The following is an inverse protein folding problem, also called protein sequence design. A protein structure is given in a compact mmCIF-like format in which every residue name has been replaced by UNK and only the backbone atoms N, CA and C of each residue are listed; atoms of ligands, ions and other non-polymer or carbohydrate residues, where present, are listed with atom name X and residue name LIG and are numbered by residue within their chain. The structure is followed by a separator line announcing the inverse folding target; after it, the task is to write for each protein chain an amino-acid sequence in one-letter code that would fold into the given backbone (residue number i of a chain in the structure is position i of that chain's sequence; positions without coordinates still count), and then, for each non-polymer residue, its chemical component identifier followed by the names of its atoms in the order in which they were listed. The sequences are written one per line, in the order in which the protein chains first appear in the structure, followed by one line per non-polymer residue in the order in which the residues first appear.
data_IF_053651474030
#
_entry.id   IF_053651474030
#
_cell.length_a   1.000
_cell.length_b   1.000
_cell.length_c   1.000
_cell.angle_alpha   90.00
_cell.angle_beta   90.00
_cell.angle_gamma   90.00
#
_symmetry.space_group_name_H-M   'P 1'
#
loop_
_entity.id
_entity.type
_entity.pdbx_description
1 polymer ?
#
# COMPACT_ATOMS: atom_id res chain seq x y z
N UNK A 1 19.95 -51.47 -9.10
CA UNK A 1 19.71 -50.25 -9.87
C UNK A 1 18.51 -49.30 -9.54
N UNK A 2 18.60 -48.07 -9.66
CA UNK A 2 17.43 -47.23 -9.18
C UNK A 2 16.78 -47.35 -9.87
N UNK A 3 15.27 -47.49 -9.72
CA UNK A 3 14.13 -47.65 -10.26
C UNK A 3 13.31 -46.37 -9.80
N UNK A 4 13.21 -45.95 -11.66
CA UNK A 4 12.97 -44.01 -11.10
C UNK A 4 11.62 -44.25 -12.34
N UNK A 5 10.56 -43.20 -11.82
CA UNK A 5 8.94 -43.27 -12.42
C UNK A 5 9.63 -42.98 -13.90
N UNK A 6 8.46 -43.36 -14.29
CA UNK A 6 8.62 -43.01 -15.73
C UNK A 6 6.50 -42.31 -16.25
N UNK A 7 6.86 -41.62 -16.94
CA UNK A 7 5.56 -40.77 -17.07
C UNK A 7 5.27 -40.15 -18.24
N UNK A 8 4.01 -39.39 -18.50
CA UNK A 8 4.03 -38.38 -19.54
C UNK A 8 4.01 -37.15 -19.62
N UNK A 9 4.64 -36.08 -19.68
CA UNK A 9 4.53 -34.72 -20.37
C UNK A 9 3.91 -33.89 -21.26
N UNK A 10 3.00 -32.92 -21.00
CA UNK A 10 3.03 -32.39 -22.01
C UNK A 10 3.67 -30.38 -21.80
N UNK A 11 3.41 -30.40 -23.04
CA UNK A 11 4.57 -28.64 -23.53
C UNK A 11 3.21 -27.94 -23.87
N UNK A 12 2.70 -26.93 -23.67
CA UNK A 12 1.55 -26.15 -24.27
C UNK A 12 2.17 -25.26 -24.73
N UNK A 13 1.56 -24.98 -25.93
CA UNK A 13 1.63 -23.94 -26.78
C UNK A 13 0.34 -23.23 -26.72
N UNK A 14 0.02 -22.51 -26.34
CA UNK A 14 -0.83 -21.30 -26.04
C UNK A 14 -0.68 -20.27 -26.07
N UNK A 15 -1.89 -19.33 -26.66
CA UNK A 15 -2.19 -17.85 -26.00
C UNK A 15 -3.08 -17.64 -24.88
N UNK A 16 -2.81 -16.73 -24.17
CA UNK A 16 -3.47 -15.73 -23.27
C UNK A 16 -4.51 -15.83 -23.50
N UNK A 17 -6.22 -15.54 -23.05
CA UNK A 17 -7.09 -14.48 -23.47
C UNK A 17 -6.38 -12.81 -22.41
N UNK A 18 -5.36 -12.19 -23.88
CA UNK A 18 -5.25 -11.11 -23.40
C UNK A 18 -5.51 -10.09 -22.43
N UNK A 19 -4.93 -9.99 -21.22
CA UNK A 19 -5.92 -9.02 -20.25
C UNK A 19 -7.02 -9.66 -19.59
N UNK A 20 -7.37 -10.87 -19.42
CA UNK A 20 -8.64 -11.57 -19.32
C UNK A 20 -8.07 -12.62 -18.47
N UNK A 21 -7.84 -12.47 -17.28
CA UNK A 21 -7.36 -13.36 -16.25
C UNK A 21 -8.26 -14.43 -15.85
N UNK A 22 -9.72 -14.59 -15.95
CA UNK A 22 -10.76 -15.35 -15.59
C UNK A 22 -10.94 -16.42 -17.06
N UNK A 23 -11.11 -15.48 -18.07
CA UNK A 23 -10.90 -16.57 -19.08
C UNK A 23 -9.59 -17.30 -19.73
N UNK A 24 -8.36 -16.68 -19.36
CA UNK A 24 -6.70 -17.01 -19.65
C UNK A 24 -6.80 -18.50 -18.47
N UNK A 25 -7.54 -18.15 -17.09
CA UNK A 25 -7.64 -19.26 -15.91
C UNK A 25 -8.53 -20.46 -16.56
N UNK A 26 -9.85 -19.89 -17.14
CA UNK A 26 -10.64 -21.14 -17.50
C UNK A 26 -9.75 -22.18 -18.79
N UNK A 27 -9.37 -21.04 -19.70
CA UNK A 27 -8.46 -21.97 -20.96
C UNK A 27 -7.52 -22.40 -20.24
N UNK A 28 -6.77 -22.58 -18.63
CA UNK A 28 -5.30 -23.16 -18.43
C UNK A 28 -6.03 -24.69 -17.93
N UNK A 29 -7.21 -24.19 -17.05
CA UNK A 29 -7.77 -25.37 -16.45
C UNK A 29 -8.35 -26.64 -17.44
N UNK A 30 -8.46 -25.82 -19.19
CA UNK A 30 -9.52 -27.20 -20.06
C UNK A 30 -8.28 -28.19 -20.74
N UNK A 31 -6.74 -26.90 -20.74
CA UNK A 31 -6.13 -27.82 -21.52
C UNK A 31 -5.03 -28.38 -20.42
N UNK A 32 -5.59 -28.20 -19.19
CA UNK A 32 -5.16 -29.06 -17.86
C UNK A 32 -5.93 -30.55 -18.33
N UNK A 33 -7.38 -30.47 -18.23
CA UNK A 33 -8.19 -31.50 -18.41
C UNK A 33 -7.77 -32.87 -19.67
N UNK A 34 -7.78 -31.76 -20.82
CA UNK A 34 -7.14 -32.53 -22.16
C UNK A 34 -5.89 -33.35 -21.87
N UNK A 35 -4.78 -32.38 -21.30
CA UNK A 35 -3.28 -32.99 -21.39
C UNK A 35 -3.71 -34.20 -20.52
N UNK A 36 -4.40 -34.45 -19.51
CA UNK A 36 -4.43 -35.49 -18.21
C UNK A 36 -5.11 -36.32 -19.09
N UNK A 37 -6.10 -35.96 -20.08
CA UNK A 37 -7.17 -36.95 -20.32
C UNK A 37 -6.30 -37.95 -21.58
N UNK A 38 -5.39 -37.20 -22.08
CA UNK A 38 -4.26 -37.61 -23.06
C UNK A 38 -2.92 -38.63 -22.44
N UNK A 39 -3.32 -38.66 -21.05
CA UNK A 39 -2.62 -39.18 -20.14
C UNK A 39 -1.43 -38.88 -19.20
N UNK A 40 -0.94 -36.94 -19.71
CA UNK A 40 -0.08 -36.47 -18.78
C UNK A 40 -0.06 -36.33 -17.51
N UNK A 41 0.89 -36.40 -16.92
CA UNK A 41 0.94 -36.08 -15.24
C UNK A 41 1.78 -34.95 -14.70
N UNK A 42 2.38 -34.43 -15.99
CA UNK A 42 3.01 -32.85 -15.32
C UNK A 42 2.60 -31.84 -16.90
N UNK A 43 2.08 -30.90 -16.48
CA UNK A 43 1.80 -29.53 -18.11
C UNK A 43 2.74 -28.45 -17.76
N UNK A 44 3.28 -28.01 -18.61
CA UNK A 44 4.08 -27.20 -18.56
C UNK A 44 3.93 -26.05 -19.92
N UNK A 45 3.00 -24.79 -19.31
CA UNK A 45 2.90 -23.83 -19.54
C UNK A 45 4.01 -22.58 -20.32
N UNK A 46 3.81 -21.98 -21.42
CA UNK A 46 4.64 -20.76 -21.24
C UNK A 46 4.90 -19.88 -20.37
N UNK A 47 5.91 -19.01 -20.11
CA UNK A 47 6.03 -17.78 -19.57
C UNK A 47 4.99 -16.84 -19.47
N UNK A 48 4.56 -15.96 -18.25
CA UNK A 48 3.66 -15.37 -17.89
C UNK A 48 2.40 -15.38 -19.01
N UNK A 49 2.13 -16.39 -19.26
CA UNK A 49 0.65 -16.74 -19.33
C UNK A 49 -0.87 -16.16 -18.94
N UNK A 50 -0.70 -16.16 -17.22
CA UNK A 50 -1.93 -15.77 -16.82
C UNK A 50 -1.40 -13.89 -16.76
N UNK A 51 -2.60 -13.44 -16.80
CA UNK A 51 -2.54 -12.05 -17.48
C UNK A 51 -1.60 -11.68 -19.01
N UNK A 52 -0.84 -12.45 -19.45
CA UNK A 52 -0.33 -12.22 -20.21
C UNK A 52 1.56 -11.70 -20.62
N UNK A 53 1.85 -11.63 -21.73
CA UNK A 53 3.30 -11.33 -21.79
C UNK A 53 3.25 -9.49 -21.56
N UNK A 54 4.28 -8.97 -20.87
CA UNK A 54 4.03 -7.12 -21.07
C UNK A 54 4.64 -6.70 -22.63
N UNK A 55 3.98 -7.46 -23.99
CA UNK A 55 4.66 -6.74 -25.26
C UNK A 55 5.04 -5.47 -26.04
N UNK A 56 4.48 -5.06 -24.88
CA UNK A 56 4.71 -3.51 -25.43
C UNK A 56 6.17 -2.57 -24.92
N UNK A 57 7.23 -3.38 -23.72
CA UNK A 57 7.95 -3.38 -23.19
C UNK A 57 9.22 -3.10 -24.47
N UNK A 58 8.76 -4.22 -25.45
CA UNK A 58 9.59 -4.12 -26.83
C UNK A 58 9.30 -3.25 -27.95
N UNK A 59 7.86 -3.06 -27.93
CA UNK A 59 7.80 -1.74 -29.54
C UNK A 59 7.35 -0.68 -29.09
N UNK A 60 7.20 -0.35 -27.89
CA UNK A 60 6.81 0.97 -27.46
C UNK A 60 7.58 1.59 -26.59
N UNK A 61 6.94 2.81 -26.76
CA UNK A 61 8.51 3.75 -25.97
C UNK A 61 7.67 3.64 -24.65
N UNK A 62 8.88 4.35 -23.38
CA UNK A 62 7.79 4.03 -21.66
C UNK A 62 6.38 4.79 -22.08
N UNK A 63 6.56 6.52 -22.84
CA UNK A 63 5.32 6.75 -22.36
C UNK A 63 4.21 6.43 -23.14
N UNK A 64 4.73 5.58 -24.34
CA UNK A 64 3.08 5.09 -24.80
C UNK A 64 2.79 3.80 -24.24
N UNK A 65 3.44 3.22 -23.49
CA UNK A 65 3.71 1.88 -22.71
C UNK A 65 2.71 2.23 -21.41
N UNK A 66 2.74 3.48 -20.98
CA UNK A 66 2.23 3.37 -19.55
C UNK A 66 0.95 3.19 -19.14
N UNK A 67 -0.19 3.59 -20.07
CA UNK A 67 -1.21 3.24 -20.03
C UNK A 67 -1.55 1.23 -19.97
N UNK A 68 -0.68 0.87 -20.82
CA UNK A 68 -0.97 -0.67 -20.30
C UNK A 68 -0.28 -1.32 -18.69
N UNK A 69 0.53 -0.51 -18.46
CA UNK A 69 1.02 -1.11 -17.17
C UNK A 69 -0.30 -0.91 -15.92
N UNK A 70 -0.95 -0.20 -16.33
CA UNK A 70 -2.28 0.09 -15.59
C UNK A 70 -2.98 -1.22 -15.52
N UNK A 71 -3.61 -1.89 -16.99
CA UNK A 71 -4.32 -2.76 -17.33
C UNK A 71 -3.26 -4.42 -16.78
N UNK A 72 -2.32 -4.35 -17.26
CA UNK A 72 -1.20 -5.72 -16.59
C UNK A 72 -1.63 -5.40 -15.18
N UNK A 73 -1.98 -4.64 -14.25
CA UNK A 73 -1.34 -4.41 -12.88
C UNK A 73 -2.92 -5.08 -12.16
N UNK A 74 -4.03 -4.64 -12.71
CA UNK A 74 -5.36 -5.02 -13.04
C UNK A 74 -5.63 -6.32 -12.78
N UNK A 75 -5.17 -6.70 -13.79
CA UNK A 75 -5.01 -7.97 -14.38
C UNK A 75 -4.28 -8.92 -13.82
N UNK A 76 -3.03 -8.58 -12.53
CA UNK A 76 -2.00 -9.08 -12.05
C UNK A 76 -2.70 -9.91 -11.18
N UNK A 77 -2.56 -11.50 -10.44
CA UNK A 77 -3.20 -12.03 -9.75
C UNK A 77 -2.52 -12.10 -8.46
N UNK A 78 -2.79 -12.02 -7.24
CA UNK A 78 -2.08 -12.87 -5.89
C UNK A 78 -1.55 -14.15 -5.79
N UNK A 79 -0.97 -14.42 -5.15
CA UNK A 79 0.31 -15.98 -4.75
C UNK A 79 0.03 -15.61 -3.82
N UNK A 80 -0.93 -16.64 -2.53
CA UNK A 80 -1.85 -17.65 -3.02
C UNK A 80 -3.37 -16.55 -3.62
N UNK A 81 -3.88 -17.19 -4.09
CA UNK A 81 -5.43 -16.20 -4.73
C UNK A 81 -6.10 -17.34 -5.13
N UNK A 82 -7.77 -17.04 -5.21
CA UNK A 82 -8.56 -17.27 -6.23
C UNK A 82 -8.25 -18.23 -7.49
N UNK A 83 -7.26 -17.36 -8.50
CA UNK A 83 -7.08 -18.35 -9.54
C UNK A 83 -5.97 -19.62 -9.52
N UNK A 84 -5.04 -19.46 -8.52
CA UNK A 84 -4.07 -20.06 -8.60
C UNK A 84 -4.72 -21.04 -7.96
N UNK A 85 -6.05 -21.20 -6.80
CA UNK A 85 -6.63 -22.26 -6.20
C UNK A 85 -7.65 -22.99 -7.24
N UNK A 86 -7.76 -22.54 -8.27
CA UNK A 86 -8.91 -22.73 -9.28
C UNK A 86 -7.98 -23.92 -9.97
N UNK A 87 -6.85 -23.16 -10.65
CA UNK A 87 -5.42 -23.75 -11.41
C UNK A 87 -5.06 -25.36 -10.40
N UNK A 88 -4.69 -25.14 -9.45
CA UNK A 88 -4.42 -26.20 -8.07
C UNK A 88 -5.42 -27.37 -8.36
N UNK A 89 -7.02 -26.72 -7.81
CA UNK A 89 -8.07 -27.82 -7.92
C UNK A 89 -7.80 -28.33 -9.48
N UNK A 90 -8.00 -28.03 -10.69
CA UNK A 90 -7.65 -28.62 -11.96
C UNK A 90 -6.55 -29.66 -12.32
N UNK A 91 -5.71 -29.18 -11.12
CA UNK A 91 -4.27 -30.33 -11.36
C UNK A 91 -4.49 -31.46 -10.31
N UNK A 92 -5.24 -31.24 -9.38
CA UNK A 92 -5.71 -32.13 -8.44
C UNK A 92 -6.63 -33.00 -8.71
N UNK A 93 -7.79 -32.57 -9.56
CA UNK A 93 -9.00 -33.29 -10.29
C UNK A 93 -8.35 -34.22 -11.01
N UNK A 94 -6.84 -33.94 -11.94
CA UNK A 94 -6.34 -34.61 -12.91
C UNK A 94 -5.43 -35.35 -12.66
N UNK A 95 -5.21 -35.18 -11.42
CA UNK A 95 -3.96 -36.19 -10.91
C UNK A 95 -2.52 -35.55 -11.54
N UNK A 96 -2.39 -34.01 -11.56
CA UNK A 96 -1.06 -33.85 -12.89
C UNK A 96 -0.06 -32.54 -12.10
N UNK A 97 0.72 -32.70 -12.25
CA UNK A 97 1.67 -31.55 -11.78
C UNK A 97 1.35 -29.97 -12.75
N UNK A 98 1.46 -29.16 -12.13
CA UNK A 98 1.28 -27.45 -13.71
C UNK A 98 2.39 -26.95 -12.84
N UNK A 99 3.06 -26.58 -14.18
CA UNK A 99 3.72 -25.20 -14.18
C UNK A 99 3.62 -24.47 -15.18
N UNK A 100 3.08 -23.24 -14.06
CA UNK A 100 2.84 -22.09 -15.31
C UNK A 100 2.95 -20.94 -14.73
N UNK A 101 3.12 -19.99 -15.74
CA UNK A 101 3.87 -18.61 -15.29
C UNK A 101 2.64 -17.36 -15.46
N UNK A 102 2.86 -16.64 -14.08
CA UNK A 102 1.71 -15.46 -14.01
C UNK A 102 2.76 -14.00 -13.88
N UNK A 103 1.69 -13.35 -13.74
CA UNK A 103 2.32 -11.78 -13.30
C UNK A 103 1.60 -11.82 -11.73
N UNK A 104 2.45 -11.85 -10.78
CA UNK A 104 1.83 -11.62 -9.57
C UNK A 104 1.84 -9.74 -9.51
N UNK A 105 1.09 -9.40 -8.55
CA UNK A 105 0.48 -7.70 -7.94
C UNK A 105 1.00 -8.18 -6.26
N UNK A 106 1.56 -7.30 -5.73
CA UNK A 106 1.75 -7.32 -4.16
C UNK A 106 0.30 -6.65 -3.76
N UNK A 107 -0.02 -7.47 -2.50
CA UNK A 107 -1.18 -7.31 -1.74
C UNK A 107 -1.39 -6.09 -0.38
N UNK A 108 -0.09 -4.92 -0.74
CA UNK A 108 -0.21 -3.98 0.38
C UNK A 108 0.25 -2.77 -0.72
N UNK A 109 -0.73 -1.85 -0.53
CA UNK A 109 -0.47 -0.38 -1.62
C UNK A 109 0.21 0.62 -0.60
N UNK A 110 0.98 -0.03 0.42
CA UNK A 110 1.72 1.00 1.71
C UNK A 110 0.44 1.76 2.28
N UNK A 111 1.14 2.48 3.25
CA UNK A 111 0.44 4.14 3.66
C UNK A 111 -0.26 5.03 2.42
N UNK A 112 -1.33 5.24 2.27
CA UNK A 112 -1.68 6.22 1.27
C UNK A 112 -2.66 7.25 1.71
N UNK A 113 -2.80 7.14 3.08
CA UNK A 113 -3.77 8.78 4.16
C UNK A 113 -2.31 8.36 5.44
N UNK A 114 -1.94 9.35 5.79
CA UNK A 114 -1.78 9.73 7.23
C UNK A 114 -2.28 10.35 7.66
N UNK A 115 -2.73 10.23 9.16
CA UNK A 115 -3.70 11.05 9.63
C UNK A 115 -2.68 11.84 10.87
N UNK A 116 -2.44 13.23 11.10
CA UNK A 116 -1.31 14.04 12.03
C UNK A 116 -2.28 14.37 12.73
N UNK A 117 -2.41 14.68 14.48
CA UNK A 117 -3.17 15.04 15.07
C UNK A 117 -2.03 15.83 16.19
N UNK A 118 -2.34 16.99 16.19
CA UNK A 118 -1.43 18.31 17.24
C UNK A 118 -2.32 18.91 18.07
N UNK A 119 -1.83 19.52 19.26
CA UNK A 119 -2.08 20.69 19.88
C UNK A 119 -1.68 21.87 19.23
N UNK A 120 -2.45 22.99 19.87
CA UNK A 120 -1.57 24.18 19.49
C UNK A 120 -0.23 24.96 20.47
N UNK A 121 0.69 25.36 20.17
CA UNK A 121 1.67 25.44 21.22
C UNK A 121 2.61 26.33 20.64
N UNK A 122 1.83 27.86 21.33
CA UNK A 122 2.17 29.37 21.01
C UNK A 122 3.11 29.21 22.07
N UNK A 123 2.91 28.22 23.44
CA UNK A 123 4.43 28.65 24.31
C UNK A 123 5.93 27.99 23.45
N UNK A 124 6.10 27.71 22.15
CA UNK A 124 7.36 27.29 22.04
C UNK A 124 8.33 27.90 22.15
N UNK A 125 9.55 28.05 21.64
CA UNK A 125 10.94 28.93 21.51
C UNK A 125 10.44 29.97 20.80
N UNK A 126 10.40 31.38 21.04
CA UNK A 126 10.13 32.43 20.74
C UNK A 126 10.38 32.35 18.71
N UNK A 127 12.03 31.73 18.60
CA UNK A 127 12.42 31.84 17.36
C UNK A 127 12.30 30.34 16.71
N UNK A 128 11.30 30.04 16.98
CA UNK A 128 10.52 28.36 16.65
C UNK A 128 9.16 28.81 16.02
N UNK A 129 8.85 28.64 14.58
CA UNK A 129 7.27 28.72 13.97
C UNK A 129 7.20 27.30 14.02
N UNK A 130 5.94 27.11 15.04
CA UNK A 130 5.24 25.87 15.49
C UNK A 130 4.72 25.20 13.69
N UNK A 131 3.77 26.13 13.43
CA UNK A 131 2.44 26.10 12.16
C UNK A 131 3.40 25.54 10.70
N UNK A 132 5.13 26.42 10.82
CA UNK A 132 6.06 26.11 9.34
C UNK A 132 6.72 24.80 10.20
N UNK A 133 6.69 24.45 11.41
CA UNK A 133 7.64 23.18 11.67
C UNK A 133 6.37 21.78 11.36
N UNK A 134 5.13 21.86 11.81
CA UNK A 134 4.05 20.75 11.77
C UNK A 134 3.45 20.58 10.33
N UNK A 135 3.76 21.64 9.69
CA UNK A 135 3.70 21.65 8.13
C UNK A 135 5.06 20.88 7.25
N UNK A 136 5.92 21.40 7.99
CA UNK A 136 7.27 20.81 7.29
C UNK A 136 7.50 19.28 7.69
N UNK A 137 7.33 19.00 8.46
CA UNK A 137 7.17 17.45 9.29
C UNK A 137 5.81 16.75 8.11
N UNK A 138 4.93 17.04 7.85
CA UNK A 138 4.09 16.31 7.37
C UNK A 138 4.13 16.21 5.84
N UNK A 139 5.06 17.48 5.11
CA UNK A 139 5.32 17.57 3.95
C UNK A 139 6.58 16.71 3.56
N UNK A 140 7.43 16.44 4.18
CA UNK A 140 8.49 15.24 4.59
C UNK A 140 7.53 13.85 4.31
N UNK A 141 6.79 13.35 5.23
CA UNK A 141 6.22 12.57 5.28
C UNK A 141 5.36 12.23 4.18
N UNK A 142 4.91 13.21 3.32
CA UNK A 142 3.86 12.97 2.53
C UNK A 142 4.61 12.47 1.04
N UNK A 143 6.14 13.57 0.92
CA UNK A 143 6.64 13.44 0.05
C UNK A 143 7.36 12.54 -0.29
N UNK A 144 8.23 11.81 1.10
CA UNK A 144 9.04 10.72 1.18
C UNK A 144 8.00 9.56 1.03
N UNK A 145 7.34 9.27 1.92
CA UNK A 145 5.83 7.71 1.53
C UNK A 145 5.04 8.01 0.01
N UNK A 146 4.98 8.97 -0.05
CA UNK A 146 4.23 9.23 -1.35
C UNK A 146 2.86 9.12 -1.35
N UNK A 147 2.46 9.65 -0.07
CA UNK A 147 0.97 9.38 0.28
C UNK A 147 0.92 10.84 0.55
N UNK A 148 -0.78 11.14 0.53
CA UNK A 148 -1.69 12.13 1.62
C UNK A 148 -1.32 12.26 3.23
N UNK A 149 -1.16 13.71 3.39
CA UNK A 149 -1.22 13.34 5.14
C UNK A 149 -2.24 14.81 4.95
N UNK A 150 -3.00 14.46 6.16
CA UNK A 150 -4.40 15.25 6.92
C UNK A 150 -3.85 15.70 8.15
N UNK A 151 -3.40 16.89 8.39
CA UNK A 151 -2.95 17.54 9.38
C UNK A 151 -4.29 18.22 10.36
N UNK A 152 -4.60 17.86 11.49
CA UNK A 152 -5.56 18.68 12.81
C UNK A 152 -4.87 18.79 13.51
N UNK A 153 -4.98 20.26 13.90
CA UNK A 153 -4.75 20.83 15.02
C UNK A 153 -5.20 21.82 16.08
N UNK A 154 -5.27 21.60 17.22
CA UNK A 154 -6.21 22.27 18.05
C UNK A 154 -5.75 23.92 17.81
N UNK A 155 -6.94 24.53 18.06
CA UNK A 155 -6.42 26.43 18.49
C UNK A 155 -6.23 26.55 19.72
N UNK A 156 -6.07 27.76 20.61
CA UNK A 156 -6.54 28.17 21.66
C UNK A 156 -7.20 29.44 21.66
N UNK A 157 -8.59 29.42 22.65
CA UNK A 157 -9.40 30.39 22.49
C UNK A 157 -9.06 30.65 23.65
N UNK A 158 -10.43 32.11 23.66
CA UNK A 158 -9.82 33.33 24.77
C UNK A 158 -10.30 32.71 26.30
N UNK A 159 -11.37 31.94 26.26
CA UNK A 159 -11.52 31.00 27.61
C UNK A 159 -10.39 30.21 28.25
N UNK A 160 -10.08 29.70 27.11
CA UNK A 160 -8.96 28.87 27.35
C UNK A 160 -7.62 30.15 28.31
N UNK A 161 -7.63 30.83 27.44
CA UNK A 161 -6.83 31.92 27.73
C UNK A 161 -6.61 32.06 29.50
N UNK A 162 -8.40 32.93 29.46
CA UNK A 162 -8.88 33.66 31.00
C UNK A 162 -8.83 32.90 32.11
N UNK A 163 -9.06 31.03 31.85
CA UNK A 163 -8.63 30.49 32.91
C UNK A 163 -7.21 30.60 33.25
N UNK A 164 -6.30 29.90 32.38
CA UNK A 164 -4.97 30.24 32.43
C UNK A 164 -4.22 31.18 33.15
N UNK A 165 -5.05 32.37 33.08
CA UNK A 165 -4.66 33.96 33.96
C UNK A 165 -4.47 33.22 35.19
N UNK A 166 -5.66 32.74 35.48
CA UNK A 166 -5.74 32.43 37.39
C UNK A 166 -4.43 32.15 38.28
N UNK A 167 -3.92 31.48 37.60
CA UNK A 167 -2.04 30.88 37.66
C UNK A 167 -1.17 31.42 37.12
N UNK A 168 -1.48 32.18 36.00
CA UNK A 168 0.04 32.56 35.03
C UNK A 168 -0.07 33.96 35.07
N UNK A 169 0.21 35.12 35.38
CA UNK A 169 0.14 35.89 34.99
C UNK A 169 0.20 36.28 33.91
N UNK A 170 1.21 36.23 32.82
CA UNK A 170 1.84 36.06 31.59
C UNK A 170 1.17 35.45 30.77
N UNK A 171 -0.22 34.70 30.96
CA UNK A 171 -0.68 33.73 30.60
C UNK A 171 -1.01 34.21 28.53
N UNK A 172 -1.44 35.36 29.04
CA UNK A 172 -1.79 36.19 27.29
C UNK A 172 -1.13 36.10 26.21
N UNK A 173 0.24 36.86 27.35
CA UNK A 173 1.34 36.99 26.06
C UNK A 173 1.67 35.50 25.52
N UNK A 174 1.51 34.89 26.53
CA UNK A 174 2.24 33.18 26.23
C UNK A 174 1.63 32.41 25.13
N UNK A 175 0.30 32.73 24.72
CA UNK A 175 -0.82 31.75 24.60
C UNK A 175 -1.61 32.53 23.13
N UNK A 176 -1.24 33.81 23.00
CA UNK A 176 -2.16 34.71 21.92
C UNK A 176 -0.68 34.74 20.89
N UNK A 177 0.36 33.79 21.13
CA UNK A 177 1.39 33.94 19.97
C UNK A 177 0.80 33.16 18.51
N UNK A 178 1.30 34.13 17.47
CA UNK A 178 0.63 33.08 16.09
C UNK A 178 1.67 32.26 15.54
N UNK A 179 1.05 31.58 14.49
CA UNK A 179 2.16 30.55 14.01
C UNK A 179 2.11 29.35 14.81
N UNK A 180 1.09 28.80 15.75
CA UNK A 180 1.53 27.85 16.73
C UNK A 180 0.26 26.70 16.24
N UNK A 181 -0.56 26.63 15.20
CA UNK A 181 -0.92 25.62 14.76
C UNK A 181 -0.97 25.80 13.37
N UNK A 182 -0.76 24.35 12.41
CA UNK A 182 -1.31 24.46 11.39
C UNK A 182 -2.51 23.07 10.89
N UNK A 183 -2.97 23.16 10.37
CA UNK A 183 -4.16 22.40 10.04
C UNK A 183 -4.77 22.35 8.49
N UNK A 184 -4.71 21.52 7.60
CA UNK A 184 -4.09 21.17 6.44
C UNK A 184 -4.29 19.77 5.97
N UNK A 185 -4.42 19.90 4.50
CA UNK A 185 -3.96 18.67 3.99
C UNK A 185 -2.94 18.76 2.88
N UNK A 186 -1.80 17.91 2.91
CA UNK A 186 -0.72 17.90 1.98
C UNK A 186 -0.94 16.20 1.37
N UNK A 187 -0.40 16.81 -0.67
CA UNK A 187 -0.31 15.92 -1.19
C UNK A 187 0.97 14.73 -1.37
N UNK A 188 0.90 14.03 -2.19
CA UNK A 188 2.18 13.29 -1.81
C UNK A 188 3.77 13.53 -3.17
N UNK A 189 3.51 15.01 -3.50
CA UNK A 189 4.35 15.78 -3.53
C UNK A 189 5.10 16.69 -2.37
N UNK A 190 4.15 16.78 -1.11
CA UNK A 190 4.81 17.25 -0.08
C UNK A 190 4.42 18.71 -0.07
N UNK A 191 3.20 19.21 -1.32
CA UNK A 191 2.73 20.05 -1.49
C UNK A 191 1.10 20.18 -0.48
N UNK A 192 1.15 21.69 0.11
CA UNK A 192 -0.77 21.94 0.88
C UNK A 192 -1.41 21.73 -0.47
N UNK A 193 -2.45 21.18 -0.56
CA UNK A 193 -3.89 21.13 -1.14
C UNK A 193 -4.46 21.92 -0.52
N UNK A 194 -5.52 23.05 -1.02
CA UNK A 194 -6.11 24.03 -0.84
C UNK A 194 -5.89 25.20 -0.17
N UNK A 195 -6.75 25.48 0.90
CA UNK A 195 -5.89 26.63 2.13
C UNK A 195 -6.03 26.40 3.60
N UNK A 196 -5.03 26.28 4.27
CA UNK A 196 -4.83 25.49 5.51
C UNK A 196 -4.89 26.61 6.17
N UNK A 197 -5.70 26.10 7.60
CA UNK A 197 -6.05 27.20 8.73
C UNK A 197 -4.58 27.49 9.59
N UNK A 198 -4.35 28.23 10.01
CA UNK A 198 -2.95 28.60 10.60
C UNK A 198 -3.13 29.29 11.76
N UNK A 199 -3.70 28.97 13.00
CA UNK A 199 -4.25 29.33 14.64
C UNK A 199 -5.78 29.51 14.43
N UNK A 200 -5.92 29.81 13.47
CA UNK A 200 -7.98 30.35 13.05
C UNK A 200 -8.64 28.91 13.44
N UNK A 201 -10.02 28.87 13.93
CA UNK A 201 -10.70 28.08 13.75
C UNK A 201 -11.32 28.08 12.66
N UNK A 202 -11.87 26.70 12.47
CA UNK A 202 -12.55 26.25 10.79
C UNK A 202 -12.28 24.71 10.61
N UNK A 203 -12.83 24.48 9.62
CA UNK A 203 -12.65 23.20 8.59
C UNK A 203 -11.73 23.29 7.10
N UNK A 204 -11.31 22.47 7.30
CA UNK A 204 -10.27 22.32 5.89
C UNK A 204 -10.81 21.17 4.94
N UNK A 205 -11.32 21.90 3.81
CA UNK A 205 -11.84 20.51 3.06
C UNK A 205 -10.45 20.68 1.29
N UNK A 206 -10.35 19.34 1.19
CA UNK A 206 -9.08 19.39 0.44
C UNK A 206 -10.05 17.85 -0.73
N UNK A 207 -10.31 17.97 -1.71
CA UNK A 207 -10.20 17.03 -2.77
C UNK A 207 -8.70 15.98 -2.61
N UNK A 208 -8.97 14.75 -2.03
CA UNK A 208 -8.18 13.76 -2.45
C UNK A 208 -8.25 12.79 -3.69
N UNK A 209 -7.18 12.67 -4.74
CA UNK A 209 -7.29 11.71 -5.56
C UNK A 209 -6.21 10.73 -5.58
N UNK A 210 -6.51 9.58 -4.68
CA UNK A 210 -5.57 8.54 -4.75
C UNK A 210 -4.52 8.60 -6.25
N UNK A 211 -4.98 8.62 -6.87
CA UNK A 211 -4.32 8.11 -7.96
C UNK A 211 -2.57 8.77 -8.22
N UNK A 212 -2.96 10.14 -7.79
CA UNK A 212 -1.58 10.96 -7.69
C UNK A 212 -0.68 10.52 -7.01
N UNK A 213 -0.79 9.46 -6.31
CA UNK A 213 0.67 8.98 -5.67
C UNK A 213 0.69 7.61 -6.35
N UNK A 214 0.45 7.05 -8.11
CA UNK A 214 1.05 6.26 -8.34
C UNK A 214 2.47 7.03 -9.56
N UNK A 215 2.14 8.42 -10.34
CA UNK A 215 3.32 8.88 -10.41
C UNK A 215 4.44 8.99 -9.86
N UNK A 216 4.35 9.29 -8.61
CA UNK A 216 5.77 9.56 -7.42
C UNK A 216 6.41 8.02 -6.93
N UNK A 217 5.47 7.13 -6.68
CA UNK A 217 5.63 5.36 -6.99
C UNK A 217 6.65 5.27 -7.78
N UNK A 218 6.48 5.48 -9.00
CA UNK A 218 6.85 5.04 -10.00
C UNK A 218 8.20 5.80 -10.50
N UNK A 219 8.25 6.77 -9.88
CA UNK A 219 9.92 7.41 -9.46
C UNK A 219 10.71 6.96 -8.66
N UNK A 220 10.05 6.75 -7.58
CA UNK A 220 10.91 6.35 -6.25
C UNK A 220 9.65 5.28 -5.45
N UNK A 221 9.58 3.42 -5.84
CA UNK A 221 8.98 2.74 -5.68
C UNK A 221 9.63 2.21 -3.99
N UNK A 222 9.16 2.70 -2.79
CA UNK A 222 9.77 2.42 -1.37
C UNK A 222 9.15 1.48 -0.81
N UNK A 223 7.99 0.40 -1.61
CA UNK A 223 7.45 -0.23 -1.07
C UNK A 223 8.10 -1.94 -1.97
N UNK A 224 8.43 -1.46 -3.03
CA UNK A 224 8.84 -2.72 -4.23
C UNK A 224 10.35 -2.20 -3.81
N UNK A 225 10.90 -2.14 -5.06
CA UNK A 225 12.51 -2.20 -5.96
C UNK A 225 13.52 -1.48 -5.04
N UNK A 226 12.98 -0.34 -4.33
CA UNK A 226 14.39 0.37 -3.18
C UNK A 226 14.50 -0.47 -2.20
N UNK A 227 13.18 -1.39 -1.80
CA UNK A 227 13.49 -2.48 -0.43
C UNK A 227 14.71 -3.39 -0.42
N UNK A 228 15.67 -3.60 1.07
CA UNK A 228 16.16 -5.10 0.81
C UNK A 228 15.76 -5.94 1.53
N UNK A 229 14.97 -6.13 1.54
CA UNK A 229 14.40 -7.45 2.31
C UNK A 229 15.04 -8.73 2.28
N UNK A 230 16.42 -8.50 1.65
CA UNK A 230 17.38 -9.52 1.91
C UNK A 230 18.09 -9.14 3.14
N UNK A 231 18.37 -7.70 4.04
CA UNK A 231 19.15 -7.59 4.75
C UNK A 231 18.19 -6.97 6.10
N UNK A 232 16.83 -6.56 5.58
CA UNK A 232 16.14 -6.00 7.24
C UNK A 232 14.69 -6.66 6.32
N UNK A 233 14.34 -7.45 7.75
CA UNK A 233 12.97 -8.08 8.23
C UNK A 233 12.46 -6.57 9.38
N UNK A 234 10.51 -6.19 8.99
CA UNK A 234 10.15 -5.79 9.88
C UNK A 234 9.00 -6.44 10.12
N UNK A 235 8.91 -7.25 11.26
CA UNK A 235 7.72 -7.66 12.08
C UNK A 235 6.82 -7.14 12.68
N UNK A 236 5.60 -7.11 12.45
CA UNK A 236 4.53 -6.17 13.37
C UNK A 236 3.55 -7.03 14.34
N UNK A 237 3.57 -6.67 15.37
CA UNK A 237 2.74 -7.84 16.29
C UNK A 237 1.65 -6.76 15.77
N UNK A 238 0.66 -7.25 15.26
CA UNK A 238 -0.89 -6.51 15.14
C UNK A 238 -2.15 -6.81 16.13
N UNK A 239 -1.66 -7.30 17.34
CA UNK A 239 -2.44 -8.44 18.20
C UNK A 239 -3.06 -7.06 19.25
N UNK A 240 -4.27 -6.82 19.46
CA UNK A 240 -4.71 -6.27 20.16
C UNK A 240 -4.08 -6.15 21.83
N UNK A 241 -3.39 -5.16 22.32
CA UNK A 241 -3.13 -5.19 23.62
C UNK A 241 -3.87 -4.32 24.55
N UNK A 242 -4.41 -5.30 26.13
CA UNK A 242 -5.28 -4.87 27.26
C UNK A 242 -4.73 -3.86 27.77
N UNK A 243 -5.11 -2.83 27.78
CA UNK A 243 -4.59 -1.69 28.68
C UNK A 243 -4.34 -2.20 30.12
N UNK A 244 -4.91 -3.02 30.75
CA UNK A 244 -4.73 -3.77 32.24
C UNK A 244 -4.89 -5.16 31.91
N UNK A 245 -4.25 -5.91 32.31
CA UNK A 245 -4.36 -7.44 32.95
C UNK A 245 -4.43 -7.81 34.16
N UNK A 246 -5.82 -7.77 34.40
CA UNK A 246 -6.04 -8.13 36.42
C UNK A 246 -5.23 -10.14 36.15
N UNK A 247 -4.57 -10.26 37.67
CA UNK A 247 -4.04 -11.21 37.67
C UNK A 247 -4.62 -11.39 38.66
N UNK A 248 -5.54 -12.41 38.85
CA UNK A 248 -6.30 -13.19 40.21
C UNK A 248 -5.40 -14.21 40.92
N UNK A 249 -4.81 -13.42 41.91
CA UNK A 249 -3.75 -15.11 42.17
C UNK A 249 -4.83 -15.51 42.77
N UNK A 250 -4.89 -17.10 42.02
CA UNK A 250 -5.17 -18.64 42.43
C UNK A 250 -4.94 -19.32 41.02
N UNK A 251 -4.08 -20.21 41.59
CA UNK A 251 -3.67 -21.45 40.70
C UNK A 251 -3.66 -21.32 39.27
N UNK A 252 -2.20 -21.94 38.83
CA UNK A 252 -1.11 -22.74 39.09
C UNK A 252 0.07 -22.57 39.05
N UNK A 253 0.89 -22.92 40.21
CA UNK A 253 2.50 -22.87 39.82
C UNK A 253 2.66 -24.53 39.78
#
# INVERSE_FOLDING_TARGET
MLDLPKFKAAAVQASPVFLNVDATVDKACAIIAEAAGNGASLVAFPEVFVAGYPYWNWIMTPVQGSKWYEKLYINSITVPGPETDRICQAAKEHNCHVVIGVNERGQSFGELIHIANYISLPVAPPDYDMAEAIKIRAAAHSFEGKLFTIVSCSTITKEIIDIMKEDVPNAEELLTRKNSAFSGVIGPNGAVIGEPLIDDEGIVYADIDLAKCIQPKQMHDILGHYNRFDIFDLRVNTAPRKNITFMDGSEDL
#
